data_IF_773083030146
#
_entry.id   IF_773083030146
#
_cell.length_a   1.000
_cell.length_b   1.000
_cell.length_c   1.000
_cell.angle_alpha   90.00
_cell.angle_beta   90.00
_cell.angle_gamma   90.00
#
_symmetry.space_group_name_H-M   'P 1'
#
loop_
_entity.id
_entity.type
_entity.pdbx_description
1 polymer ?
#
# COMPACT_ATOMS: atom_id res chain seq x y z
N UNK A 1 -2.86 -14.46 36.25
CA UNK A 1 -3.40 -15.24 35.14
C UNK A 1 -3.15 -14.24 33.79
N UNK A 2 -1.95 -13.85 33.59
CA UNK A 2 -1.84 -13.00 32.03
C UNK A 2 -2.63 -14.01 31.14
N UNK A 3 -3.43 -13.09 29.84
CA UNK A 3 -4.36 -13.58 29.05
C UNK A 3 -3.37 -13.23 27.72
N UNK A 4 -2.09 -14.42 27.84
CA UNK A 4 -0.80 -13.46 26.62
C UNK A 4 -1.53 -13.97 24.97
N UNK A 5 -2.22 -13.16 24.51
CA UNK A 5 -2.68 -13.68 23.49
C UNK A 5 -1.56 -14.41 22.22
N UNK A 6 -1.70 -15.49 22.27
CA UNK A 6 -0.83 -16.18 21.48
C UNK A 6 -1.31 -16.10 19.49
N UNK A 7 -0.26 -15.25 19.48
CA UNK A 7 -1.22 -14.30 17.66
C UNK A 7 -0.30 -15.36 17.13
N UNK A 8 -1.73 -16.27 16.51
CA UNK A 8 -1.66 -17.01 15.29
C UNK A 8 -2.36 -16.08 13.61
N UNK A 9 -2.39 -17.10 13.19
CA UNK A 9 -2.98 -16.68 11.71
C UNK A 9 -4.13 -16.10 11.45
N UNK A 10 -5.58 -16.56 12.74
CA UNK A 10 -6.57 -15.76 12.61
C UNK A 10 -5.93 -14.14 12.97
N UNK A 11 -5.34 -13.74 13.72
CA UNK A 11 -4.87 -12.38 13.69
C UNK A 11 -4.45 -11.40 12.45
N UNK A 12 -3.98 -12.19 11.70
CA UNK A 12 -3.76 -11.58 10.41
C UNK A 12 -4.28 -11.94 9.33
N UNK A 13 -5.89 -12.91 9.32
CA UNK A 13 -6.57 -12.72 9.01
C UNK A 13 -8.11 -11.68 9.60
N UNK A 14 -7.85 -11.72 10.51
CA UNK A 14 -8.45 -10.16 11.34
C UNK A 14 -8.06 -8.77 10.95
N UNK A 15 -6.83 -8.42 10.77
CA UNK A 15 -6.42 -7.42 10.25
C UNK A 15 -6.62 -7.34 8.74
N UNK A 16 -6.24 -8.23 8.07
CA UNK A 16 -6.40 -8.18 6.46
C UNK A 16 -7.89 -7.87 5.77
N UNK A 17 -8.75 -8.95 6.99
CA UNK A 17 -10.55 -8.33 6.51
C UNK A 17 -10.79 -7.23 6.65
N UNK A 18 -10.25 -6.71 7.85
CA UNK A 18 -10.35 -5.16 8.78
C UNK A 18 -9.77 -4.38 7.49
N UNK A 19 -8.48 -4.39 6.90
CA UNK A 19 -7.93 -3.22 5.84
C UNK A 19 -8.99 -3.24 4.79
N UNK A 20 -9.41 -4.27 4.40
CA UNK A 20 -9.55 -4.67 3.07
C UNK A 20 -11.39 -4.05 3.20
N UNK A 21 -12.07 -4.16 4.40
CA UNK A 21 -13.19 -3.54 4.66
C UNK A 21 -13.27 -1.95 4.79
N UNK A 22 -11.83 -1.22 5.54
CA UNK A 22 -11.37 -0.02 5.37
C UNK A 22 -11.17 0.57 3.90
N UNK A 23 -10.04 -0.03 3.30
CA UNK A 23 -10.41 0.90 1.59
C UNK A 23 -11.38 0.66 0.98
N UNK A 24 -12.44 -0.60 1.18
CA UNK A 24 -13.90 -0.78 0.56
C UNK A 24 -14.40 0.40 0.77
N UNK A 25 -14.61 0.82 1.55
CA UNK A 25 -14.89 2.02 2.61
C UNK A 25 -14.68 3.25 1.47
N UNK A 26 -13.31 3.69 1.92
CA UNK A 26 -12.70 4.98 1.48
C UNK A 26 -12.67 5.03 0.02
N UNK A 27 -13.06 3.56 -0.86
CA UNK A 27 -12.89 3.61 -2.46
C UNK A 27 -14.09 3.54 -3.24
N UNK A 28 -15.06 3.06 -2.43
CA UNK A 28 -16.14 2.78 -3.00
C UNK A 28 -17.78 3.27 -2.28
N UNK A 29 -17.95 3.52 -0.92
CA UNK A 29 -18.57 4.09 -0.36
C UNK A 29 -18.87 5.55 -0.22
N UNK A 30 -17.69 6.01 -0.48
CA UNK A 30 -17.67 7.42 -0.22
C UNK A 30 -17.42 8.01 -2.00
N UNK A 31 -17.23 7.52 -2.73
CA UNK A 31 -17.50 7.44 -4.55
C UNK A 31 -18.02 7.84 -4.50
N UNK A 32 -19.59 7.33 -4.13
CA UNK A 32 -21.04 6.54 -4.03
C UNK A 32 -21.47 8.16 -3.32
N UNK A 33 -21.45 8.45 -2.21
CA UNK A 33 -21.81 9.08 -1.04
C UNK A 33 -21.14 9.79 -0.13
N UNK A 34 -20.89 11.16 -1.28
CA UNK A 34 -19.65 12.24 -0.23
C UNK A 34 -20.35 13.34 0.84
N UNK A 35 -21.73 12.76 1.98
CA UNK A 35 -21.87 12.91 2.94
C UNK A 35 -21.01 12.01 4.09
N UNK A 36 -20.43 10.71 3.61
CA UNK A 36 -19.66 10.10 4.17
C UNK A 36 -18.45 10.67 4.71
N UNK A 37 -17.84 9.95 5.81
CA UNK A 37 -17.14 11.11 6.98
C UNK A 37 -15.83 9.82 6.63
N UNK A 38 -14.75 9.99 5.76
CA UNK A 38 -13.52 9.60 5.85
C UNK A 38 -12.75 9.09 7.11
N UNK A 39 -12.61 8.04 7.77
CA UNK A 39 -11.89 7.62 8.85
C UNK A 39 -10.20 7.11 8.56
N UNK A 40 -9.46 7.16 9.95
CA UNK A 40 -8.83 6.63 9.73
C UNK A 40 -8.37 4.80 10.04
N UNK A 41 -7.97 4.19 9.31
CA UNK A 41 -8.27 2.48 10.04
C UNK A 41 -8.03 1.93 10.97
N UNK A 42 -7.44 2.12 12.03
CA UNK A 42 -7.63 3.09 13.78
C UNK A 42 -9.32 3.23 14.29
N UNK A 43 -9.69 4.55 13.32
CA UNK A 43 -11.43 5.08 14.07
C UNK A 43 -12.22 3.80 13.21
N UNK A 44 -12.39 3.32 11.68
CA UNK A 44 -13.22 1.99 11.28
C UNK A 44 -13.03 1.46 12.18
N UNK A 45 -11.70 0.60 12.61
CA UNK A 45 -11.96 -0.57 13.28
C UNK A 45 -12.50 -0.16 14.66
N UNK A 46 -12.53 1.02 15.25
CA UNK A 46 -13.03 0.62 16.40
C UNK A 46 -14.85 0.85 16.27
N UNK A 47 -14.87 1.56 15.40
CA UNK A 47 -16.39 1.53 15.09
C UNK A 47 -16.66 0.36 14.32
N UNK A 48 -16.13 -0.60 13.83
CA UNK A 48 -16.43 -1.77 13.46
C UNK A 48 -16.50 -2.87 14.46
N UNK A 49 -15.62 -2.83 15.29
CA UNK A 49 -15.53 -4.01 16.55
C UNK A 49 -16.42 -3.21 18.00
N UNK A 50 -17.16 -1.92 17.92
CA UNK A 50 -18.69 -1.62 18.51
C UNK A 50 -19.06 -2.03 17.85
N UNK A 51 -19.45 -2.38 16.89
CA UNK A 51 -21.09 -2.68 15.96
C UNK A 51 -21.20 -4.02 15.75
N UNK A 52 -20.29 -5.06 16.65
CA UNK A 52 -20.34 -6.52 16.47
C UNK A 52 -20.03 -7.07 17.81
N UNK A 53 -21.09 -7.30 18.58
CA UNK A 53 -20.99 -7.81 20.13
C UNK A 53 -19.90 -8.32 20.19
N UNK A 54 -19.39 -9.33 19.58
CA UNK A 54 -18.22 -10.51 19.63
C UNK A 54 -16.98 -9.54 19.40
N UNK A 55 -16.67 -8.52 19.04
CA UNK A 55 -15.56 -7.67 19.34
C UNK A 55 -15.57 -6.65 19.68
N UNK A 56 -16.37 -6.02 20.46
CA UNK A 56 -16.79 -4.82 21.57
C UNK A 56 -16.21 -4.97 22.70
N UNK A 57 -15.84 -6.57 23.08
CA UNK A 57 -15.40 -6.32 23.96
C UNK A 57 -13.83 -5.95 24.33
N UNK A 58 -12.98 -5.98 23.04
CA UNK A 58 -11.73 -5.46 22.41
C UNK A 58 -11.44 -4.34 21.87
N UNK A 59 -12.44 -3.85 21.53
CA UNK A 59 -12.29 -2.09 21.97
C UNK A 59 -11.53 -1.01 22.92
N UNK A 60 -11.70 -1.95 23.97
CA UNK A 60 -10.63 -1.41 25.05
C UNK A 60 -9.09 -1.70 25.41
N UNK A 61 -8.98 -2.42 24.26
CA UNK A 61 -7.85 -3.19 23.73
C UNK A 61 -6.79 -2.60 22.37
N UNK A 62 -8.06 -2.21 21.89
CA UNK A 62 -7.62 -1.40 20.76
C UNK A 62 -6.10 -1.24 20.15
N UNK A 63 -5.62 -0.47 21.12
CA UNK A 63 -4.12 0.44 21.25
C UNK A 63 -3.48 -1.12 21.36
N UNK A 64 -3.80 -1.60 22.22
CA UNK A 64 -2.10 -2.68 22.19
C UNK A 64 -2.55 -3.59 20.85
N UNK A 65 -4.18 -3.75 20.41
CA UNK A 65 -4.20 -4.57 19.20
C UNK A 65 -3.35 -3.89 18.12
N UNK A 66 -3.62 -2.85 17.79
CA UNK A 66 -2.95 -1.86 16.80
C UNK A 66 -1.58 -1.92 16.86
N UNK A 67 -0.31 -1.86 17.94
CA UNK A 67 0.71 -2.15 18.36
C UNK A 67 1.34 -2.95 17.88
N UNK A 68 0.41 -4.15 18.47
CA UNK A 68 0.81 -5.87 18.06
C UNK A 68 1.28 -6.23 16.20
N UNK A 69 -0.38 -5.41 15.79
CA UNK A 69 -0.59 -5.48 14.66
C UNK A 69 0.46 -4.57 13.95
N UNK A 70 1.11 -3.33 14.77
CA UNK A 70 2.45 -2.80 14.53
C UNK A 70 3.85 -3.54 14.15
N UNK A 71 3.82 -4.14 15.44
CA UNK A 71 4.83 -4.85 15.27
C UNK A 71 5.71 -6.40 14.66
N UNK A 72 4.50 -7.11 14.51
CA UNK A 72 4.49 -7.78 13.47
C UNK A 72 4.83 -7.30 12.15
N UNK A 73 4.26 -6.13 11.52
CA UNK A 73 4.12 -5.97 10.02
C UNK A 73 5.29 -5.46 9.79
N UNK A 74 6.42 -4.85 11.09
CA UNK A 74 7.52 -4.61 10.77
C UNK A 74 9.01 -5.30 10.24
N UNK A 75 8.32 -6.93 10.56
CA UNK A 75 9.12 -8.09 10.64
C UNK A 75 9.13 -9.03 9.30
N UNK A 76 7.62 -8.72 8.64
CA UNK A 76 7.14 -9.57 7.14
C UNK A 76 7.95 -8.82 6.19
N UNK A 77 8.99 -10.18 5.39
CA UNK A 77 9.56 -9.51 4.34
C UNK A 77 9.27 -8.50 3.48
N UNK A 78 9.70 -7.66 2.97
CA UNK A 78 9.46 -6.99 1.40
C UNK A 78 10.52 -7.05 0.08
N UNK A 79 9.50 -7.49 -0.69
CA UNK A 79 9.80 -7.94 -2.32
C UNK A 79 9.24 -6.90 -2.95
N UNK A 80 9.58 -6.85 -4.48
CA UNK A 80 9.72 -6.03 -5.62
C UNK A 80 10.81 -5.95 -6.37
N UNK A 81 10.74 -4.75 -7.19
CA UNK A 81 11.81 -5.00 -8.36
C UNK A 81 12.47 -2.92 -8.58
N UNK A 82 13.82 -3.23 -9.41
CA UNK A 82 14.38 -2.02 -9.86
C UNK A 82 14.32 -2.31 -11.13
N UNK A 83 13.40 -1.50 -11.43
CA UNK A 83 13.14 -1.54 -13.16
C UNK A 83 13.96 -0.65 -14.30
N UNK A 84 14.59 -1.17 -14.36
CA UNK A 84 15.94 0.20 -15.73
C UNK A 84 15.06 -0.24 -17.19
N UNK A 85 15.70 0.93 -17.49
CA UNK A 85 15.27 1.49 -19.22
C UNK A 85 16.48 0.56 -20.03
N UNK A 86 16.44 0.63 -21.12
CA UNK A 86 16.91 -0.26 -22.33
C UNK A 86 18.49 0.52 -22.69
N UNK A 87 19.12 1.79 -21.64
CA UNK A 87 20.20 2.17 -21.31
C UNK A 87 20.95 1.68 -19.94
N UNK A 88 20.32 1.31 -19.13
CA UNK A 88 20.24 1.22 -17.36
C UNK A 88 20.67 2.27 -16.89
N UNK A 89 20.20 3.89 -17.74
CA UNK A 89 20.70 5.62 -17.46
C UNK A 89 19.51 5.73 -16.42
N UNK A 90 18.47 4.85 -16.08
CA UNK A 90 16.90 5.39 -15.50
C UNK A 90 16.05 3.91 -14.79
N UNK A 91 16.03 4.23 -13.87
CA UNK A 91 15.07 3.60 -13.19
C UNK A 91 13.75 3.93 -12.96
N UNK A 92 12.29 3.14 -12.53
CA UNK A 92 11.41 3.37 -12.47
C UNK A 92 10.75 3.26 -11.11
N UNK A 93 10.57 4.78 -10.79
CA UNK A 93 10.43 5.03 -8.90
C UNK A 93 8.69 5.40 -9.23
N UNK A 94 8.06 4.82 -8.02
CA UNK A 94 6.89 4.82 -7.60
C UNK A 94 6.32 5.86 -6.75
N UNK A 95 5.55 6.65 -6.24
CA UNK A 95 5.03 7.69 -5.16
C UNK A 95 3.75 7.28 -4.87
N UNK A 96 3.59 6.84 -3.50
CA UNK A 96 2.35 7.18 -2.88
C UNK A 96 1.75 8.11 -2.42
N UNK A 97 0.26 8.19 -2.78
CA UNK A 97 -0.43 9.17 -2.33
C UNK A 97 -0.58 10.27 -0.91
N UNK A 98 -0.41 9.56 -0.20
CA UNK A 98 -0.35 10.07 0.75
C UNK A 98 1.16 10.47 1.48
N UNK A 99 1.55 10.80 0.45
CA UNK A 99 3.23 11.02 0.83
C UNK A 99 3.97 11.80 -0.19
N UNK A 100 5.39 12.11 -0.17
CA UNK A 100 5.82 13.21 -0.63
C UNK A 100 7.51 12.46 -1.59
N UNK A 101 7.41 11.30 -1.13
CA UNK A 101 8.79 10.16 -1.13
C UNK A 101 8.56 9.37 -2.26
N UNK A 102 9.90 9.15 -2.44
CA UNK A 102 9.30 8.09 -3.76
C UNK A 102 10.44 6.98 -3.14
N UNK A 103 10.10 5.75 -4.40
CA UNK A 103 10.94 4.42 -4.26
C UNK A 103 10.32 3.27 -4.72
N UNK A 104 11.52 2.51 -5.15
CA UNK A 104 10.94 1.23 -6.28
C UNK A 104 9.59 0.50 -5.85
N UNK A 105 9.15 0.04 -6.19
CA UNK A 105 7.57 -0.87 -6.58
C UNK A 105 7.92 -1.70 -5.55
N UNK A 106 7.56 -2.32 -5.04
CA UNK A 106 7.19 -3.24 -3.40
C UNK A 106 5.88 -3.37 -2.54
N UNK A 107 6.13 -4.38 -2.24
CA UNK A 107 5.14 -4.49 -1.14
C UNK A 107 5.28 -5.72 -0.25
N UNK A 108 4.67 -6.40 0.50
CA UNK A 108 4.46 -7.09 1.46
C UNK A 108 4.31 -9.01 1.26
N UNK A 109 5.53 -9.91 1.24
CA UNK A 109 5.09 -11.27 1.44
C UNK A 109 4.18 -11.54 1.72
N UNK A 110 3.27 -12.52 1.40
CA UNK A 110 2.01 -13.27 1.92
C UNK A 110 2.86 -14.57 2.12
N UNK A 111 2.12 -15.17 3.48
CA UNK A 111 1.79 -16.61 4.13
C UNK A 111 2.29 -17.35 2.90
N UNK A 112 3.33 -17.72 3.01
CA UNK A 112 3.84 -19.02 2.42
C UNK A 112 4.13 -18.63 0.41
N UNK A 113 4.10 -17.39 0.48
CA UNK A 113 4.79 -16.65 -0.94
C UNK A 113 6.24 -16.83 -1.10
N UNK A 114 6.59 -17.05 -2.12
CA UNK A 114 8.09 -16.79 -2.83
C UNK A 114 8.25 -15.71 -3.43
N UNK A 115 9.74 -15.70 -2.67
CA UNK A 115 10.07 -13.97 -3.19
C UNK A 115 10.39 -13.03 -4.15
N UNK A 116 10.28 -14.23 -5.81
CA UNK A 116 10.02 -13.98 -7.07
C UNK A 116 8.49 -13.36 -6.98
N UNK A 117 7.29 -14.31 -6.86
CA UNK A 117 6.06 -14.56 -7.02
C UNK A 117 5.58 -13.57 -6.06
N UNK A 118 5.61 -12.59 -5.20
CA UNK A 118 6.03 -11.35 -4.47
C UNK A 118 5.79 -10.44 -4.89
N UNK A 119 7.23 -10.61 -5.94
CA UNK A 119 7.74 -9.18 -6.34
C UNK A 119 7.16 -9.07 -7.95
N UNK A 120 7.06 -10.02 -8.41
CA UNK A 120 6.20 -9.71 -10.17
C UNK A 120 4.56 -9.19 -9.47
N UNK A 121 4.05 -9.89 -8.24
CA UNK A 121 2.67 -9.43 -8.16
C UNK A 121 2.68 -7.83 -7.17
N UNK A 122 3.60 -7.60 -6.56
CA UNK A 122 3.35 -6.22 -6.00
C UNK A 122 3.63 -5.03 -7.16
N UNK A 123 4.80 -5.47 -8.26
CA UNK A 123 5.38 -4.40 -9.29
C UNK A 123 3.72 -4.81 -10.22
N UNK A 124 3.19 -5.64 -10.52
CA UNK A 124 1.91 -5.56 -11.16
C UNK A 124 0.91 -4.66 -10.06
N UNK A 125 0.94 -4.83 -9.13
CA UNK A 125 -0.59 -3.87 -8.85
C UNK A 125 0.03 -2.32 -8.50
N UNK A 126 1.53 -2.13 -8.06
CA UNK A 126 1.83 -0.32 -8.31
C UNK A 126 1.89 -0.35 -9.55
N UNK A 127 2.13 -1.14 -10.19
CA UNK A 127 2.61 -0.20 -12.16
C UNK A 127 1.67 -0.45 -13.03
N UNK A 128 0.90 -2.09 -13.04
CA UNK A 128 0.41 -2.41 -14.15
C UNK A 128 1.06 -3.48 -15.30
N UNK A 129 2.79 -3.24 -14.72
CA UNK A 129 3.09 -4.08 -15.48
C UNK A 129 3.81 -5.32 -15.02
N UNK A 130 3.58 -6.53 -16.15
CA UNK A 130 4.30 -7.44 -15.39
C UNK A 130 5.61 -7.93 -16.01
N UNK A 131 6.00 -8.25 -14.82
CA UNK A 131 7.47 -8.47 -14.90
C UNK A 131 8.02 -10.22 -15.08
N UNK A 132 7.26 -10.72 -15.19
CA UNK A 132 7.06 -12.15 -14.91
C UNK A 132 8.40 -13.03 -16.02
N UNK A 133 8.27 -12.63 -17.83
CA UNK A 133 9.45 -12.88 -18.15
C UNK A 133 10.76 -12.50 -18.55
N UNK A 134 10.10 -11.34 -17.56
CA UNK A 134 11.72 -10.26 -17.48
C UNK A 134 12.40 -10.39 -16.41
N UNK A 135 12.06 -11.33 -15.10
CA UNK A 135 12.61 -11.40 -13.55
C UNK A 135 13.47 -12.58 -13.73
N UNK A 136 14.81 -12.20 -13.67
CA UNK A 136 16.17 -13.30 -13.57
C UNK A 136 15.68 -13.55 -11.44
N UNK A 137 15.77 -14.65 -11.46
CA UNK A 137 16.02 -14.86 -10.05
C UNK A 137 17.51 -14.70 -9.16
N UNK A 138 18.50 -14.76 -10.02
CA UNK A 138 19.68 -14.49 -8.90
C UNK A 138 20.00 -13.15 -9.31
N UNK A 139 19.24 -12.37 -10.10
CA UNK A 139 19.48 -10.97 -10.04
C UNK A 139 18.69 -10.34 -8.79
N UNK A 140 18.79 -10.10 -7.80
CA UNK A 140 18.59 -9.30 -7.27
C UNK A 140 19.48 -8.36 -6.03
N UNK A 141 19.35 -7.38 -5.59
CA UNK A 141 19.87 -6.77 -4.50
C UNK A 141 18.87 -7.28 -3.02
N UNK A 142 19.76 -7.53 -1.98
CA UNK A 142 19.22 -7.40 -0.71
C UNK A 142 19.79 -6.78 0.87
N UNK A 143 18.57 -6.01 0.91
CA UNK A 143 19.23 -5.36 2.18
C UNK A 143 18.49 -5.28 3.59
N UNK A 144 19.10 -5.69 4.97
CA UNK A 144 18.25 -5.60 5.77
C UNK A 144 18.19 -4.12 6.71
N UNK A 145 17.09 -3.88 7.03
CA UNK A 145 16.48 -2.57 7.95
C UNK A 145 15.93 -2.42 8.90
N UNK A 146 17.22 -2.58 10.20
CA UNK A 146 16.42 -2.89 11.26
C UNK A 146 16.10 -4.20 12.09
N UNK A 147 14.80 -4.69 11.53
CA UNK A 147 14.12 -5.64 11.44
C UNK A 147 13.81 -6.67 10.55
N UNK A 148 13.38 -5.74 9.18
CA UNK A 148 12.95 -5.79 8.31
C UNK A 148 14.37 -6.29 7.38
N UNK A 149 13.85 -7.71 6.09
CA UNK A 149 14.42 -8.10 5.23
C UNK A 149 14.00 -7.43 4.12
N UNK A 150 14.84 -6.79 3.07
CA UNK A 150 14.18 -6.12 1.77
C UNK A 150 14.74 -6.45 0.96
N UNK A 151 14.17 -7.05 -0.03
CA UNK A 151 14.88 -8.14 -1.72
C UNK A 151 14.42 -7.40 -2.75
N UNK A 152 14.88 -6.39 -3.77
CA UNK A 152 14.63 -5.85 -5.18
C UNK A 152 15.36 -7.04 -5.98
N UNK A 153 14.44 -7.65 -6.90
CA UNK A 153 15.08 -7.64 -8.43
C UNK A 153 15.51 -7.05 -9.06
N UNK A 154 16.51 -7.07 -9.86
CA UNK A 154 16.94 -6.08 -10.83
C UNK A 154 16.46 -6.69 -12.48
N UNK A 155 15.30 -5.91 -13.12
CA UNK A 155 14.66 -6.22 -14.27
C UNK A 155 14.72 -4.87 -14.94
N UNK A 156 15.73 -5.74 -16.52
CA UNK A 156 16.63 -4.74 -17.01
C UNK A 156 15.90 -4.46 -18.89
N UNK A 157 15.98 -3.77 -19.64
CA UNK A 157 15.75 -3.94 -20.79
C UNK A 157 14.53 -3.13 -21.06
N UNK A 158 13.64 -2.68 -20.17
CA UNK A 158 12.16 -1.88 -20.11
C UNK A 158 12.09 -0.69 -21.60
N UNK A 159 11.30 -1.30 -22.22
CA UNK A 159 11.28 0.15 -23.39
C UNK A 159 10.58 1.27 -22.85
N UNK A 160 10.62 2.38 -23.60
CA UNK A 160 10.60 3.73 -23.16
C UNK A 160 8.61 3.84 -23.54
N UNK A 161 8.40 2.67 -24.36
CA UNK A 161 6.97 3.19 -24.78
C UNK A 161 5.76 2.11 -23.87
N UNK A 162 6.65 1.24 -23.25
CA UNK A 162 6.39 0.69 -22.17
C UNK A 162 4.94 0.76 -21.19
N UNK A 163 3.27 1.32 -21.14
CA UNK A 163 2.50 1.83 -20.27
C UNK A 163 2.27 1.13 -19.11
N UNK A 164 2.50 2.11 -18.19
CA UNK A 164 2.52 2.07 -16.97
C UNK A 164 0.89 2.16 -16.59
N UNK A 165 0.40 1.96 -15.38
CA UNK A 165 -0.78 2.56 -14.57
C UNK A 165 -0.79 1.41 -13.25
N UNK A 166 -1.14 2.27 -11.97
CA UNK A 166 -1.24 1.24 -10.84
C UNK A 166 -2.80 0.78 -10.73
N UNK A 167 -2.97 -0.87 -10.68
CA UNK A 167 -4.03 -1.34 -10.51
C UNK A 167 -4.63 -1.23 -9.10
N UNK A 168 -4.18 -0.86 -8.19
CA UNK A 168 -4.48 -0.37 -7.22
C UNK A 168 -5.40 0.89 -6.89
N UNK A 169 -6.36 1.26 -6.18
CA UNK A 169 -6.82 2.57 -6.42
C UNK A 169 -6.16 3.22 -4.83
N UNK A 170 -6.30 4.62 -5.23
CA UNK A 170 -5.51 5.49 -4.63
C UNK A 170 -4.19 5.81 -3.49
N UNK A 171 -3.44 4.64 -4.01
CA UNK A 171 -2.10 4.35 -3.68
C UNK A 171 -1.28 4.55 -4.11
N UNK A 172 -0.69 4.39 -5.44
CA UNK A 172 0.19 5.47 -6.42
C UNK A 172 -0.73 6.46 -6.89
N UNK A 173 0.15 7.58 -6.61
CA UNK A 173 -0.01 9.02 -6.96
C UNK A 173 0.73 9.38 -8.29
N UNK A 174 2.17 8.92 -8.58
CA UNK A 174 3.10 9.53 -9.84
C UNK A 174 3.91 7.99 -10.16
N UNK A 175 3.95 7.91 -11.20
CA UNK A 175 5.19 6.77 -11.73
C UNK A 175 6.00 7.68 -12.84
N UNK A 176 7.23 7.89 -12.74
CA UNK A 176 7.83 8.38 -13.44
C UNK A 176 9.69 7.60 -13.32
N UNK A 177 10.41 7.48 -14.77
CA UNK A 177 11.39 7.27 -14.91
C UNK A 177 12.62 8.35 -14.33
N UNK A 178 13.53 7.96 -13.31
CA UNK A 178 13.97 8.99 -12.40
C UNK A 178 15.71 8.80 -13.10
N UNK A 179 16.52 9.07 -13.68
CA UNK A 179 18.42 9.32 -13.56
C UNK A 179 18.65 8.54 -12.68
N UNK A 180 19.59 7.68 -12.73
CA UNK A 180 20.25 6.70 -11.74
C UNK A 180 21.58 7.81 -10.97
N UNK A 181 21.99 9.34 -12.02
CA UNK A 181 22.72 10.16 -11.28
C UNK A 181 21.88 11.17 -10.73
N UNK A 182 20.61 11.63 -10.92
CA UNK A 182 19.96 12.53 -9.91
C UNK A 182 19.61 11.58 -8.44
N UNK A 183 19.48 10.65 -8.85
CA UNK A 183 18.80 9.59 -7.35
C UNK A 183 20.48 9.74 -6.39
N UNK A 184 21.27 10.00 -6.59
CA UNK A 184 23.05 9.95 -6.17
C UNK A 184 22.38 11.26 -4.49
N UNK A 185 22.14 10.59 -3.68
CA UNK A 185 22.40 11.72 -2.34
C UNK A 185 23.60 11.53 -1.60
N UNK A 186 23.43 12.65 -0.49
CA UNK A 186 24.74 12.77 0.18
C UNK A 186 25.04 11.32 1.10
N UNK A 187 24.15 10.50 1.62
CA UNK A 187 24.34 9.38 2.50
C UNK A 187 23.57 8.51 2.26
N UNK A 188 23.88 7.39 2.48
CA UNK A 188 23.39 5.97 2.44
C UNK A 188 21.89 5.56 3.39
N UNK A 189 21.35 7.08 3.88
CA UNK A 189 20.11 7.10 5.08
C UNK A 189 18.76 6.48 4.25
N UNK A 190 18.03 5.49 5.17
CA UNK A 190 16.80 5.09 4.69
C UNK A 190 16.02 6.11 4.25
N UNK A 191 15.88 7.40 4.83
CA UNK A 191 15.24 8.52 4.46
C UNK A 191 16.30 9.84 3.57
N UNK A 192 16.62 9.43 2.46
CA UNK A 192 17.28 10.68 1.82
C UNK A 192 16.77 11.73 0.68
N UNK A 193 17.78 12.81 0.24
CA UNK A 193 16.92 13.70 -1.07
C UNK A 193 18.41 13.21 -2.17
N UNK A 194 17.59 12.89 -3.55
CA UNK A 194 18.71 13.15 -4.87
C UNK A 194 18.87 14.60 -4.78
N UNK A 195 19.72 14.41 -5.95
CA UNK A 195 20.38 16.01 -6.55
C UNK A 195 19.26 17.08 -6.44
N UNK A 196 18.02 16.52 -7.14
CA UNK A 196 16.68 17.12 -7.33
C UNK A 196 15.98 17.76 -6.41
N UNK A 197 16.90 17.48 -4.95
CA UNK A 197 15.85 17.62 -4.18
C UNK A 197 14.59 16.52 -3.66
N UNK A 198 14.33 15.33 -4.79
CA UNK A 198 13.51 14.69 -4.66
C UNK A 198 13.60 13.76 -3.04
N UNK A 199 12.58 13.59 -2.52
CA UNK A 199 12.72 12.86 -1.37
C UNK A 199 12.91 11.26 -1.40
N UNK A 200 13.73 10.49 -1.48
CA UNK A 200 13.84 9.64 -1.60
C UNK A 200 13.45 8.47 -0.39
N UNK A 201 13.09 7.58 -0.48
CA UNK A 201 12.73 6.37 0.95
C UNK A 201 13.26 4.65 0.20
N UNK A 202 14.13 4.18 1.11
CA UNK A 202 14.76 3.17 0.88
C UNK A 202 15.47 3.05 -0.54
N UNK A 203 15.57 4.37 -1.28
CA UNK A 203 16.63 3.76 -2.20
C UNK A 203 18.24 3.95 -2.65
N UNK A 204 18.59 4.69 -1.37
CA UNK A 204 19.96 5.25 -1.67
C UNK A 204 20.44 3.98 -1.14
N UNK A 205 20.75 2.80 -0.14
CA UNK A 205 21.49 1.79 0.11
C UNK A 205 21.59 0.79 -0.74
N UNK A 206 20.28 0.67 -2.77
CA UNK A 206 20.68 -0.02 -3.51
C UNK A 206 21.26 0.61 -4.07
N UNK A 207 22.03 1.90 -4.28
CA UNK A 207 22.37 2.41 -5.26
C UNK A 207 24.03 2.25 -5.69
N UNK A 208 24.94 1.34 -5.10
CA UNK A 208 25.91 1.06 -4.78
C UNK A 208 26.13 -0.24 -5.25
N UNK A 209 25.24 -0.77 -4.83
CA UNK A 209 25.45 -2.81 -5.26
C UNK A 209 24.57 -2.38 -6.73
N UNK A 210 23.46 -1.81 -7.08
CA UNK A 210 23.30 -1.39 -8.39
C UNK A 210 23.82 -0.77 -9.82
N UNK A 211 24.91 -0.01 -9.18
CA UNK A 211 25.66 0.26 -10.12
C UNK A 211 26.69 -0.94 -10.00
N UNK A 212 27.19 -1.59 -9.01
CA UNK A 212 28.09 -2.69 -9.46
C UNK A 212 27.30 -3.63 -10.33
N UNK A 213 25.97 -4.13 -10.49
CA UNK A 213 25.58 -4.56 -11.20
C UNK A 213 25.56 -4.28 -12.59
N UNK A 214 25.41 -3.00 -12.78
CA UNK A 214 25.00 -2.04 -14.05
C UNK A 214 26.51 -2.06 -14.63
N UNK A 215 27.28 -1.88 -14.08
CA UNK A 215 28.89 -1.97 -14.51
C UNK A 215 29.44 -3.50 -15.22
N UNK A 216 28.58 -4.59 -14.46
CA UNK A 216 28.63 -6.01 -14.79
C UNK A 216 27.94 -6.50 -16.11
N UNK A 217 27.28 -5.79 -16.74
CA UNK A 217 26.20 -6.25 -17.47
C UNK A 217 25.97 -5.03 -18.56
N UNK A 218 25.98 -5.64 -20.28
CA UNK A 218 25.83 -4.67 -21.00
C UNK A 218 24.37 -4.01 -21.33
N UNK A 219 23.94 -2.81 -21.17
CA UNK A 219 22.75 -2.18 -21.81
C UNK A 219 22.47 -2.77 -23.33
N UNK A 220 21.21 -3.02 -23.56
CA UNK A 220 21.16 -3.51 -25.15
C UNK A 220 20.71 -2.55 -25.87
N UNK A 221 20.90 -1.12 -25.40
CA UNK A 221 20.91 0.11 -26.14
C UNK A 221 22.32 1.21 -25.25
N UNK A 222 22.93 1.64 -27.01
CA UNK A 222 23.93 1.93 -26.03
C UNK A 222 23.57 3.89 -25.51
N UNK A 223 23.85 4.72 -24.56
CA UNK A 223 23.36 5.85 -23.82
C UNK A 223 22.86 6.97 -24.94
N UNK A 224 21.76 7.50 -24.90
CA UNK A 224 21.46 8.53 -25.66
C UNK A 224 21.68 9.96 -25.15
N UNK A 225 22.73 10.79 -25.62
CA UNK A 225 22.88 12.29 -25.46
C UNK A 225 21.72 13.19 -25.52
N UNK A 226 20.33 12.81 -26.16
CA UNK A 226 19.67 14.15 -26.68
C UNK A 226 18.75 13.56 -25.80
N UNK A 227 18.40 13.38 -24.20
CA UNK A 227 17.60 12.78 -23.85
C UNK A 227 17.22 13.72 -22.29
N UNK A 228 15.92 14.52 -22.38
CA UNK A 228 16.09 15.27 -20.91
C UNK A 228 16.50 14.22 -19.60
N UNK A 229 17.47 15.25 -19.18
CA UNK A 229 18.15 15.43 -17.84
C UNK A 229 16.85 14.78 -16.67
N UNK A 230 15.78 15.69 -16.55
CA UNK A 230 15.06 15.86 -15.52
C UNK A 230 13.70 14.42 -15.69
N UNK A 231 13.25 13.91 -14.72
CA UNK A 231 12.48 12.37 -14.59
C UNK A 231 11.87 12.42 -15.40
N UNK A 232 10.96 11.60 -16.34
CA UNK A 232 10.32 11.34 -17.11
C UNK A 232 8.76 10.79 -16.24
N UNK A 233 7.55 11.52 -15.86
CA UNK A 233 6.49 11.31 -15.75
C UNK A 233 5.54 10.31 -16.50
N UNK A 234 5.56 9.26 -16.47
CA UNK A 234 4.94 7.97 -17.29
C UNK A 234 3.23 7.68 -16.92
N UNK A 235 3.10 7.84 -15.53
CA UNK A 235 1.37 8.08 -15.55
C UNK A 235 1.04 8.87 -14.44
N UNK A 236 0.64 9.48 -13.75
CA UNK A 236 -0.05 10.31 -12.54
C UNK A 236 -1.45 10.51 -12.60
N UNK A 237 -1.71 10.76 -11.69
CA UNK A 237 -3.26 10.61 -10.77
C UNK A 237 -3.67 11.63 -11.59
N UNK A 238 -5.39 12.26 -11.84
CA UNK A 238 -5.60 13.17 -12.16
C UNK A 238 -6.29 13.68 -10.92
N UNK A 239 -5.90 14.57 -9.92
CA UNK A 239 -6.28 15.79 -9.14
C UNK A 239 -7.89 16.07 -9.25
N UNK A 240 -8.71 15.99 -8.72
CA UNK A 240 -10.14 16.61 -8.77
C UNK A 240 -9.87 17.97 -8.47
N UNK A 241 -9.58 19.10 -8.34
CA UNK A 241 -9.27 20.25 -7.99
C UNK A 241 -9.22 21.08 -8.95
N UNK A 242 -10.64 22.35 -8.84
CA UNK A 242 -10.29 23.71 -9.38
C UNK A 242 -11.17 23.83 -11.08
N UNK A 243 -11.68 24.51 -11.31
CA UNK A 243 -12.16 24.62 -12.70
C UNK A 243 -13.34 25.24 -12.64
N UNK A 244 -13.78 26.50 -12.02
CA UNK A 244 -14.66 27.30 -12.38
C UNK A 244 -16.38 27.15 -12.36
N UNK A 245 -17.19 27.50 -11.94
CA UNK A 245 -18.32 28.17 -12.22
C UNK A 245 -19.81 27.72 -12.90
N UNK A 246 -20.31 27.61 -12.39
CA UNK A 246 -22.00 28.14 -12.45
C UNK A 246 -23.28 27.62 -11.45
N UNK A 247 -23.71 28.44 -11.33
CA UNK A 247 -24.58 28.90 -9.72
C UNK A 247 -25.84 28.68 -10.49
N UNK A 248 -26.90 27.71 -9.73
CA UNK A 248 -28.13 27.99 -9.26
C UNK A 248 -28.49 27.61 -7.83
N UNK A 249 -29.63 28.17 -7.58
CA UNK A 249 -29.86 28.12 -6.25
C UNK A 249 -31.11 27.40 -5.57
N UNK A 250 -31.53 28.04 -3.82
CA UNK A 250 -32.92 27.01 -3.58
C UNK A 250 -32.91 25.87 -3.45
N UNK A 251 -33.23 25.04 -2.00
CA UNK A 251 -34.28 25.79 -0.74
C UNK A 251 -34.47 24.99 0.17
N UNK A 252 -34.73 25.54 1.51
CA UNK A 252 -34.44 25.31 2.69
C UNK A 252 -35.74 24.14 2.94
N UNK A 253 -35.95 23.29 4.32
CA UNK A 253 -37.15 22.99 5.27
C UNK A 253 -36.20 21.93 6.62
N UNK A 254 -37.14 21.94 7.73
CA UNK A 254 -37.04 21.68 9.02
C UNK A 254 -37.84 20.11 8.89
N UNK A 255 -37.55 19.36 10.04
CA UNK A 255 -36.45 19.01 10.95
C UNK A 255 -36.83 18.07 12.33
N UNK A 256 -36.26 17.19 13.00
CA UNK A 256 -36.66 16.15 13.97
C UNK A 256 -35.85 15.83 14.70
N UNK A 257 -36.38 14.76 16.12
CA UNK A 257 -35.69 14.41 17.35
C UNK A 257 -36.32 13.17 18.06
N UNK A 258 -35.99 12.37 18.62
CA UNK A 258 -35.25 12.10 19.92
C UNK A 258 -34.92 10.92 20.18
N UNK A 259 -34.64 10.35 21.58
CA UNK A 259 -33.97 9.47 22.19
C UNK A 259 -35.09 8.75 23.39
N UNK A 260 -35.23 8.04 24.24
CA UNK A 260 -33.95 7.15 25.20
C UNK A 260 -33.83 5.52 25.37
N UNK A 261 -33.09 5.23 25.73
CA UNK A 261 -32.70 3.69 26.53
C UNK A 261 -33.21 3.78 27.69
N UNK A 262 -32.79 2.69 28.72
CA UNK A 262 -31.96 1.59 28.55
C UNK A 262 -32.68 -0.07 29.09
N UNK A 263 -32.29 -1.16 29.81
CA UNK A 263 -30.83 -1.18 30.38
C UNK A 263 -30.19 -2.77 30.15
N UNK A 264 -29.74 -3.50 31.36
CA UNK A 264 -28.68 -4.46 31.53
C UNK A 264 -29.51 -6.26 31.49
N UNK A 265 -28.89 -7.37 31.26
CA UNK A 265 -27.77 -7.63 32.75
C UNK A 265 -27.24 -9.00 31.73
N UNK A 266 -25.84 -9.28 32.10
CA UNK A 266 -25.09 -10.98 31.52
C UNK A 266 -23.83 -11.16 32.55
N UNK A 267 -23.60 -12.04 32.22
CA UNK A 267 -22.24 -12.80 32.55
C UNK A 267 -21.38 -13.62 31.87
N UNK A 268 -20.17 -13.24 31.15
CA UNK A 268 -19.91 -14.34 30.00
C UNK A 268 -19.07 -15.63 30.08
N UNK A 269 -18.29 -15.95 29.26
CA UNK A 269 -17.26 -16.63 29.60
C UNK A 269 -16.61 -17.65 27.89
N UNK A 270 -15.36 -17.42 27.92
CA UNK A 270 -14.49 -17.79 26.77
C UNK A 270 -14.67 -17.87 25.37
N UNK A 271 -13.76 -17.84 24.57
CA UNK A 271 -13.89 -17.85 22.90
C UNK A 271 -13.93 -19.30 22.34
N UNK A 272 -13.73 -20.32 22.79
CA UNK A 272 -13.29 -21.78 22.73
C UNK A 272 -13.94 -22.64 21.72
N UNK A 273 -15.56 -22.41 21.47
CA UNK A 273 -16.70 -22.80 20.55
C UNK A 273 -17.00 -21.74 19.17
N UNK A 274 -15.76 -20.42 19.52
CA UNK A 274 -16.34 -19.53 17.94
C UNK A 274 -16.37 -19.88 16.81
N UNK A 275 -17.11 -19.64 15.92
CA UNK A 275 -17.20 -20.10 14.38
C UNK A 275 -18.07 -19.19 13.91
N UNK A 276 -17.63 -18.52 12.70
CA UNK A 276 -17.94 -17.74 11.81
C UNK A 276 -19.79 -18.75 11.20
N UNK A 277 -20.62 -17.95 11.33
CA UNK A 277 -21.60 -18.32 10.00
C UNK A 277 -21.79 -17.45 8.94
N UNK A 278 -20.92 -18.00 8.11
CA UNK A 278 -20.32 -17.52 6.52
C UNK A 278 -21.48 -17.05 5.75
N UNK A 279 -23.10 -18.03 5.72
CA UNK A 279 -23.62 -17.93 5.43
C UNK A 279 -25.06 -16.93 5.65
N UNK A 280 -24.81 -16.49 7.30
CA UNK A 280 -25.60 -15.20 7.64
C UNK A 280 -24.72 -14.00 7.42
N UNK A 281 -23.86 -13.97 7.27
CA UNK A 281 -22.77 -12.93 7.21
C UNK A 281 -23.00 -12.18 5.82
N UNK A 282 -22.97 -13.05 4.93
CA UNK A 282 -23.13 -13.15 3.22
C UNK A 282 -24.84 -12.79 3.03
N UNK A 283 -25.81 -13.27 3.86
CA UNK A 283 -26.94 -12.97 3.86
C UNK A 283 -27.43 -11.32 4.25
N UNK A 284 -26.65 -11.27 5.28
CA UNK A 284 -26.85 -9.61 5.87
C UNK A 284 -25.99 -8.81 5.07
N UNK A 285 -25.00 -9.34 4.48
CA UNK A 285 -24.35 -8.55 3.27
C UNK A 285 -25.43 -8.04 1.41
N UNK A 286 -26.17 -9.30 1.20
CA UNK A 286 -27.01 -8.91 0.48
C UNK A 286 -28.10 -8.19 0.50
N UNK A 287 -28.71 -8.48 1.88
CA UNK A 287 -29.55 -7.62 2.31
C UNK A 287 -29.43 -6.11 2.31
N UNK A 288 -28.44 -5.41 3.49
CA UNK A 288 -28.05 -4.20 3.27
C UNK A 288 -27.28 -3.98 1.50
N UNK A 289 -27.49 -4.63 0.38
CA UNK A 289 -27.33 -3.69 -0.73
C UNK A 289 -28.54 -4.15 -1.99
N UNK A 290 -29.40 -4.07 -1.31
CA UNK A 290 -30.95 -4.35 -1.64
C UNK A 290 -32.04 -3.48 -1.73
N UNK A 291 -32.11 -2.11 -1.20
CA UNK A 291 -32.55 -0.84 -1.53
C UNK A 291 -31.67 0.18 -2.37
#
# INVERSE_FOLDING_TARGET
>A
MDASISFGSESEKLESCTKTAHWFYEDNAMEKNPSLKSFTLKEFTSLMFNSCDVLKPYVAHIDDIFKDFTSYKVRVPVTGAIILDESFERCLLVKGWKGTSWSFPRGKKNKDEEDHTCAIREVLEETGFDVSELLNKDDYIEMIFGQQRVRLYIVAGVKDDTAFAPLTKKEISEIAWQRLDELQPANDDVISRGITGLKLYMVAPFLTSLKAWISANQPPVPPRSDRPLKGISVWKAKNSSTGSSSAVTENQVNKSTLDPRPPDTGPGRSFKNFRFDTAKILHAVEAAFTT
#
